data_IF_378512213456
#
_entry.id   IF_378512213456
#
_cell.length_a   1.000
_cell.length_b   1.000
_cell.length_c   1.000
_cell.angle_alpha   90.00
_cell.angle_beta   90.00
_cell.angle_gamma   90.00
#
_symmetry.space_group_name_H-M   'P 1'
#
loop_
_entity.id
_entity.type
_entity.pdbx_description
1 polymer ?
#
# COMPACT_ATOMS: atom_id res chain seq x y z
N UNK A 1 4.23 -0.26 9.99
CA UNK A 1 5.83 0.07 9.47
C UNK A 1 6.22 -0.26 10.57
N UNK A 2 6.17 -1.34 10.79
CA UNK A 2 6.84 -2.09 11.42
C UNK A 2 8.43 -2.67 11.05
N UNK A 3 8.51 -2.36 9.85
CA UNK A 3 9.58 -3.12 8.72
C UNK A 3 10.04 -2.10 7.98
N UNK A 4 9.33 -0.51 8.03
CA UNK A 4 10.34 -0.20 7.20
C UNK A 4 11.08 1.07 7.98
N UNK A 5 12.31 0.58 7.49
CA UNK A 5 13.59 1.13 8.83
C UNK A 5 14.13 2.51 7.91
N UNK A 6 13.66 2.66 6.55
CA UNK A 6 13.90 4.12 6.01
C UNK A 6 13.06 4.74 5.31
N UNK A 7 12.89 5.55 4.89
CA UNK A 7 12.15 6.81 4.13
C UNK A 7 12.36 5.99 2.33
N UNK A 8 11.70 5.92 2.13
CA UNK A 8 11.86 5.61 0.57
C UNK A 8 10.98 6.61 0.06
N UNK A 9 10.96 6.36 -1.43
CA UNK A 9 10.35 7.44 -2.40
C UNK A 9 8.87 6.86 -2.50
N UNK A 10 8.59 5.06 -2.35
CA UNK A 10 7.16 4.69 -2.38
C UNK A 10 6.74 4.48 -0.83
N UNK A 11 7.29 4.35 -0.26
CA UNK A 11 7.70 4.48 1.84
C UNK A 11 7.36 6.18 2.43
N UNK A 12 7.19 7.01 1.54
CA UNK A 12 7.64 8.24 2.90
C UNK A 12 7.54 8.01 4.11
N UNK A 13 8.08 9.11 4.57
CA UNK A 13 8.34 9.53 6.48
C UNK A 13 6.77 9.73 6.62
N UNK A 14 6.07 9.32 7.99
CA UNK A 14 5.03 9.98 8.17
C UNK A 14 4.36 11.08 8.11
N UNK A 15 5.53 12.18 8.84
CA UNK A 15 5.62 13.66 8.47
C UNK A 15 5.36 13.96 7.24
N UNK A 16 6.21 13.64 6.27
CA UNK A 16 6.51 14.10 4.70
C UNK A 16 4.52 13.22 3.66
N UNK A 17 4.47 12.36 4.48
CA UNK A 17 2.77 11.63 3.66
C UNK A 17 2.03 12.88 4.31
N UNK A 18 1.81 13.04 5.50
CA UNK A 18 0.71 13.95 6.03
C UNK A 18 0.91 15.08 5.50
N UNK A 19 1.83 15.95 4.83
CA UNK A 19 1.84 16.96 4.58
C UNK A 19 1.25 16.96 3.14
N UNK A 20 1.52 16.00 2.87
CA UNK A 20 1.50 16.17 1.20
C UNK A 20 -0.17 15.64 1.13
N UNK A 21 -0.64 14.62 2.07
CA UNK A 21 -1.70 14.52 1.63
C UNK A 21 -2.89 15.50 2.65
N UNK A 22 -2.84 16.46 3.07
CA UNK A 22 -2.94 17.77 3.76
C UNK A 22 -3.17 18.43 2.58
N UNK A 23 -2.13 18.68 1.86
CA UNK A 23 -2.45 19.46 0.33
C UNK A 23 -3.71 18.86 -0.99
N UNK A 24 -4.27 17.81 -0.29
CA UNK A 24 -5.40 17.01 -1.30
C UNK A 24 -6.46 17.15 -0.87
N UNK A 25 -6.50 17.17 0.56
CA UNK A 25 -8.06 16.90 1.12
C UNK A 25 -8.84 18.76 0.88
N UNK A 26 -10.04 18.48 0.41
CA UNK A 26 -10.90 19.25 -0.63
C UNK A 26 -10.73 19.73 -1.88
N UNK A 27 -9.59 19.30 -2.23
CA UNK A 27 -9.10 19.47 -4.02
C UNK A 27 -9.89 18.26 -4.44
N UNK A 28 -9.51 17.21 -4.28
CA UNK A 28 -9.90 15.97 -5.07
C UNK A 28 -10.86 15.26 -4.51
N UNK A 29 -11.68 14.15 -4.73
CA UNK A 29 -12.72 13.71 -4.35
C UNK A 29 -12.15 12.39 -3.97
N UNK A 30 -10.87 11.85 -4.11
CA UNK A 30 -10.52 10.40 -4.14
C UNK A 30 -8.76 10.87 -4.41
N UNK A 31 -8.37 11.11 -3.17
CA UNK A 31 -6.95 10.65 -2.93
C UNK A 31 -5.81 9.60 -2.54
N UNK A 32 -4.97 9.96 -2.71
CA UNK A 32 -4.09 8.80 -2.49
C UNK A 32 -2.30 9.39 -1.49
N UNK A 33 -2.85 10.30 -0.93
CA UNK A 33 -2.70 11.04 -0.05
C UNK A 33 -0.90 11.44 -0.18
N UNK A 34 0.09 10.85 -1.17
CA UNK A 34 1.11 11.37 -1.83
C UNK A 34 1.55 11.14 -3.23
N UNK A 35 2.26 12.34 -3.71
CA UNK A 35 2.43 12.13 -5.46
C UNK A 35 3.00 11.22 -5.44
N UNK A 36 3.88 10.21 -4.93
CA UNK A 36 4.82 8.71 -5.32
C UNK A 36 3.39 7.76 -5.13
N UNK A 37 2.44 8.08 -4.38
CA UNK A 37 1.31 7.21 -4.44
C UNK A 37 0.74 7.33 -5.99
N UNK A 38 0.05 8.32 -6.11
CA UNK A 38 -0.86 9.15 -7.41
C UNK A 38 0.16 8.10 -8.81
N UNK A 39 1.27 8.31 -8.85
CA UNK A 39 2.36 7.73 -9.46
C UNK A 39 1.81 6.29 -9.86
N UNK A 40 1.70 5.52 -8.78
CA UNK A 40 1.39 4.28 -8.33
C UNK A 40 0.22 3.92 -9.00
N UNK A 41 -0.81 4.83 -8.39
CA UNK A 41 -2.16 4.58 -9.00
C UNK A 41 -2.54 4.61 -9.95
N UNK A 42 -1.71 5.73 -10.43
CA UNK A 42 -1.82 5.88 -12.33
C UNK A 42 -1.31 4.74 -13.24
N UNK A 43 -0.26 4.02 -12.77
CA UNK A 43 0.46 2.71 -13.60
C UNK A 43 -0.95 2.09 -13.19
N UNK A 44 -1.07 1.50 -12.26
CA UNK A 44 -2.37 0.79 -11.62
C UNK A 44 -3.64 0.61 -12.30
N UNK A 45 -4.03 2.06 -13.08
CA UNK A 45 -5.04 2.03 -13.16
C UNK A 45 -5.23 2.15 -14.88
N UNK A 46 -4.16 1.72 -15.53
CA UNK A 46 -3.80 1.16 -16.78
C UNK A 46 -3.92 -0.54 -16.76
N UNK A 47 -3.95 -1.15 -15.87
CA UNK A 47 -4.00 -2.41 -15.95
C UNK A 47 -5.94 -3.35 -15.75
N UNK A 48 -6.08 -4.25 -16.37
CA UNK A 48 -7.56 -4.42 -16.67
C UNK A 48 -8.05 -4.88 -14.89
N UNK A 49 -9.20 -4.51 -14.62
CA UNK A 49 -9.50 -4.51 -13.37
C UNK A 49 -9.45 -6.19 -12.74
N UNK A 50 -9.66 -7.19 -13.59
CA UNK A 50 -9.54 -8.72 -13.43
C UNK A 50 -8.34 -8.89 -13.05
N UNK A 51 -6.88 -8.54 -13.90
CA UNK A 51 -5.40 -8.75 -13.32
C UNK A 51 -5.29 -8.00 -12.18
N UNK A 52 -5.87 -7.06 -11.98
CA UNK A 52 -5.73 -6.52 -10.62
C UNK A 52 -6.08 -7.52 -9.51
N UNK A 53 -7.41 -7.52 -9.39
CA UNK A 53 -8.10 -8.43 -8.50
C UNK A 53 -7.16 -9.60 -8.08
N UNK A 54 -6.90 -10.23 -9.46
CA UNK A 54 -6.51 -11.74 -9.16
C UNK A 54 -5.24 -11.59 -8.76
N UNK A 55 -4.47 -10.81 -8.94
CA UNK A 55 -2.93 -10.41 -8.55
C UNK A 55 -2.85 -9.91 -6.73
N UNK A 56 -4.00 -9.08 -6.52
CA UNK A 56 -4.32 -8.83 -5.03
C UNK A 56 -4.49 -9.77 -4.54
N UNK A 57 -5.49 -10.24 -4.73
CA UNK A 57 -6.54 -12.08 -4.06
C UNK A 57 -5.08 -12.68 -3.91
N UNK A 58 -4.14 -13.22 -4.70
CA UNK A 58 -2.88 -13.81 -4.77
C UNK A 58 -1.88 -13.50 -3.71
N UNK A 59 -1.70 -12.38 -3.55
CA UNK A 59 -0.39 -11.69 -2.58
C UNK A 59 -1.57 -11.68 -1.71
N UNK A 60 -2.40 -11.33 -1.20
CA UNK A 60 -3.26 -11.25 0.15
C UNK A 60 -3.29 -12.55 0.78
N UNK A 61 -3.94 -13.32 -0.24
CA UNK A 61 -3.42 -15.05 0.72
C UNK A 61 -2.38 -15.37 0.76
N UNK A 62 -1.32 -15.37 0.01
CA UNK A 62 0.11 -15.70 0.62
C UNK A 62 0.48 -14.94 1.75
N UNK A 63 0.23 -13.54 2.16
CA UNK A 63 -0.08 -13.19 3.43
C UNK A 63 0.02 -13.56 4.18
N UNK A 64 -1.86 -14.10 4.20
CA UNK A 64 -2.40 -14.74 5.27
C UNK A 64 -2.01 -15.99 5.66
N UNK A 65 -1.59 -17.06 4.18
CA UNK A 65 -1.05 -18.22 4.72
C UNK A 65 0.24 -18.08 5.72
N UNK A 66 1.05 -17.27 5.44
CA UNK A 66 2.48 -17.11 6.15
C UNK A 66 2.34 -16.32 7.61
N UNK A 67 1.28 -15.39 7.59
CA UNK A 67 1.11 -15.12 8.78
C UNK A 67 0.38 -16.43 9.99
N UNK A 68 -0.41 -17.14 9.36
CA UNK A 68 -1.23 -18.47 10.06
C UNK A 68 -0.17 -18.87 10.81
N UNK A 69 0.80 -19.49 9.79
CA UNK A 69 1.86 -20.19 9.78
C UNK A 69 2.33 -19.75 11.12
N UNK A 70 3.04 -18.69 11.10
CA UNK A 70 3.79 -17.81 11.95
C UNK A 70 3.14 -18.04 13.17
N UNK A 71 1.96 -17.99 13.34
CA UNK A 71 0.88 -18.24 14.20
C UNK A 71 0.66 -19.62 15.33
N UNK A 72 0.87 -20.17 14.40
CA UNK A 72 0.91 -22.11 14.75
C UNK A 72 2.64 -21.86 15.72
N UNK A 73 3.28 -22.03 14.64
CA UNK A 73 5.00 -21.68 15.41
C UNK A 73 5.00 -21.39 16.97
N UNK A 74 4.12 -20.23 16.80
CA UNK A 74 4.32 -19.62 18.11
C UNK A 74 3.55 -20.11 19.46
N UNK A 75 2.84 -20.79 18.67
CA UNK A 75 1.51 -21.63 20.21
C UNK A 75 2.58 -23.19 20.53
N UNK A 76 3.23 -23.70 20.09
CA UNK A 76 4.11 -24.51 20.51
C UNK A 76 5.67 -24.14 21.14
#
# INVERSE_FOLDING_TARGET
MSRIRKPSVFAPSPTSYVQEALGTVGVESRTVGCWSHALQNWFISRIPDRLRETITWNMNTAVRRAALKRLAQKKD
#
